data_IF_446666384528
#
_entry.id   IF_446666384528
#
_cell.length_a   1.000
_cell.length_b   1.000
_cell.length_c   1.000
_cell.angle_alpha   90.00
_cell.angle_beta   90.00
_cell.angle_gamma   90.00
#
_symmetry.space_group_name_H-M   'P 1'
#
loop_
_entity.id
_entity.type
_entity.pdbx_description
1 polymer ?
#
# COMPACT_ATOMS: atom_id res chain seq x y z
N UNK A 1 -6.83 -5.03 16.59
CA UNK A 1 -5.25 -4.51 16.51
C UNK A 1 -4.95 -5.60 17.86
N UNK A 2 -4.17 -6.66 17.56
CA UNK A 2 -3.39 -7.39 18.73
C UNK A 2 -2.26 -7.06 19.21
N UNK A 3 -1.58 -7.50 20.44
CA UNK A 3 -0.72 -7.12 21.24
C UNK A 3 0.83 -6.93 20.34
N UNK A 4 0.74 -8.34 19.82
CA UNK A 4 1.83 -9.20 19.17
C UNK A 4 1.94 -8.27 17.71
N UNK A 5 1.25 -7.44 16.79
CA UNK A 5 1.24 -6.98 15.54
C UNK A 5 1.27 -5.43 16.04
N UNK A 6 1.49 -5.04 17.42
CA UNK A 6 2.40 -3.61 17.57
C UNK A 6 3.56 -3.57 17.86
N UNK A 7 3.92 -4.90 18.24
CA UNK A 7 5.42 -5.41 18.00
C UNK A 7 6.27 -5.23 17.26
N UNK A 8 5.38 -6.12 16.12
CA UNK A 8 6.23 -6.34 15.04
C UNK A 8 6.51 -5.13 14.23
N UNK A 9 5.36 -4.43 14.37
CA UNK A 9 5.37 -3.00 13.65
C UNK A 9 6.27 -2.30 13.87
N UNK A 10 6.62 -2.30 15.34
CA UNK A 10 7.54 -1.18 15.96
C UNK A 10 9.47 -1.56 15.44
N UNK A 11 9.57 -3.35 15.78
CA UNK A 11 10.52 -3.97 15.12
C UNK A 11 10.79 -3.63 13.45
N UNK A 12 9.77 -3.19 13.13
CA UNK A 12 10.04 -2.50 11.74
C UNK A 12 10.48 -1.50 11.36
N UNK A 13 10.11 -0.22 12.57
CA UNK A 13 10.28 1.28 12.26
C UNK A 13 11.50 1.17 12.89
N UNK A 14 11.53 0.60 14.07
CA UNK A 14 13.65 0.86 14.76
C UNK A 14 14.31 0.11 13.65
N UNK A 15 14.11 -0.87 12.31
CA UNK A 15 14.88 -1.14 11.18
C UNK A 15 14.85 -0.65 10.43
N UNK A 16 14.07 0.18 10.40
CA UNK A 16 13.97 1.27 9.21
C UNK A 16 14.92 2.50 9.64
N UNK A 17 15.18 2.85 11.06
CA UNK A 17 15.45 4.11 11.28
C UNK A 17 17.06 3.60 11.85
N UNK A 18 17.40 2.38 12.32
CA UNK A 18 18.39 1.45 12.16
C UNK A 18 19.49 1.82 10.96
N UNK A 19 18.74 1.62 9.88
CA UNK A 19 19.76 1.78 8.29
C UNK A 19 20.17 2.72 8.23
N UNK A 20 20.00 3.60 9.01
CA UNK A 20 20.68 5.37 8.18
C UNK A 20 20.20 5.70 7.41
N UNK A 21 18.59 5.78 7.09
CA UNK A 21 17.59 6.62 6.35
C UNK A 21 17.74 7.80 7.11
N UNK A 22 18.02 8.53 6.53
CA UNK A 22 18.09 10.27 6.43
C UNK A 22 16.77 10.50 6.68
N UNK A 23 15.92 10.78 7.42
CA UNK A 23 14.44 11.38 8.09
C UNK A 23 14.12 12.03 6.96
N UNK A 24 15.32 13.29 5.93
CA UNK A 24 14.39 13.76 4.80
C UNK A 24 14.45 12.64 3.96
N UNK A 25 15.35 11.72 3.74
CA UNK A 25 14.94 10.92 2.73
C UNK A 25 13.71 9.98 2.43
N UNK A 26 12.81 9.85 3.98
CA UNK A 26 12.10 8.87 4.46
C UNK A 26 10.87 9.86 3.81
N UNK A 27 10.63 11.00 4.54
CA UNK A 27 9.68 12.19 4.15
C UNK A 27 9.51 13.00 2.74
N UNK A 28 10.92 13.07 1.90
CA UNK A 28 10.74 13.56 0.64
C UNK A 28 10.21 13.18 -0.01
N UNK A 29 9.37 14.16 -1.47
CA UNK A 29 8.56 13.67 -2.54
C UNK A 29 9.32 12.37 -2.96
N UNK A 30 8.42 11.40 -3.08
CA UNK A 30 9.11 9.74 -3.98
C UNK A 30 9.62 9.29 -2.54
N UNK A 31 9.93 9.70 -1.40
CA UNK A 31 10.44 8.74 -0.48
C UNK A 31 9.29 7.60 -0.10
N UNK A 32 9.86 7.05 0.98
CA UNK A 32 9.50 5.54 1.57
C UNK A 32 8.11 5.81 2.21
N UNK A 33 7.63 6.57 3.00
CA UNK A 33 6.09 7.20 3.04
C UNK A 33 5.11 7.43 2.38
N UNK A 34 5.58 7.95 0.92
CA UNK A 34 4.77 8.33 -0.28
C UNK A 34 4.77 6.57 -0.91
N UNK A 35 5.75 5.95 -0.63
CA UNK A 35 5.48 4.34 -1.57
C UNK A 35 5.06 3.50 -0.62
N UNK A 36 5.09 3.93 0.45
CA UNK A 36 4.02 2.59 1.61
C UNK A 36 2.75 3.02 1.86
N UNK A 37 1.82 4.33 1.71
CA UNK A 37 0.93 5.02 1.42
C UNK A 37 0.37 4.50 0.07
N UNK A 38 1.24 4.43 -1.05
CA UNK A 38 0.80 3.90 -2.43
C UNK A 38 0.65 2.70 -2.39
N UNK A 39 1.21 1.23 -1.52
CA UNK A 39 0.93 0.31 -1.41
C UNK A 39 0.05 0.14 -0.70
N UNK A 40 -0.43 0.77 0.07
CA UNK A 40 -1.54 0.56 1.09
C UNK A 40 -3.08 0.60 0.33
N UNK A 41 -2.80 1.52 -0.50
CA UNK A 41 -4.29 1.77 -1.64
C UNK A 41 -4.45 0.59 -2.55
N UNK A 42 -2.87 0.69 -2.89
CA UNK A 42 -3.17 -0.57 -4.43
C UNK A 42 -3.57 -1.80 -3.57
N UNK A 43 -3.82 -2.24 -2.14
CA UNK A 43 -3.78 -3.38 -2.11
C UNK A 43 -4.97 -3.04 -1.51
N UNK A 44 -6.01 -2.25 -0.83
CA UNK A 44 -7.26 -1.91 -0.43
C UNK A 44 -8.12 -1.96 -1.97
N UNK A 45 -7.38 -1.19 -3.02
CA UNK A 45 -7.91 -1.35 -3.98
C UNK A 45 -7.97 -3.01 -4.49
N UNK A 46 -7.16 -3.54 -4.19
CA UNK A 46 -6.76 -4.99 -4.75
C UNK A 46 -8.21 -6.21 -4.23
N UNK A 47 -8.15 -5.97 -2.86
CA UNK A 47 -9.08 -6.18 -1.50
C UNK A 47 -10.30 -6.47 -2.10
N UNK A 48 -10.72 -4.89 -2.42
CA UNK A 48 -11.92 -4.47 -3.02
C UNK A 48 -12.75 -5.44 -4.11
N UNK A 49 -11.27 -5.52 -4.88
CA UNK A 49 -11.24 -6.29 -6.71
C UNK A 49 -11.93 -7.54 -6.19
N UNK A 50 -11.09 -8.24 -5.07
CA UNK A 50 -11.57 -9.52 -4.72
C UNK A 50 -12.84 -10.13 -4.30
N UNK A 51 -13.21 -8.68 -3.83
CA UNK A 51 -14.73 -8.94 -2.87
C UNK A 51 -15.54 -8.39 -3.93
N UNK A 52 -15.20 -7.57 -4.88
CA UNK A 52 -16.69 -7.58 -6.01
C UNK A 52 -16.83 -8.84 -6.92
N UNK A 53 -15.40 -9.25 -7.59
CA UNK A 53 -15.80 -10.27 -8.23
C UNK A 53 -15.64 -11.80 -7.36
N UNK A 54 -15.53 -12.02 -6.34
CA UNK A 54 -16.21 -12.61 -5.48
C UNK A 54 -14.55 -13.82 -5.23
N UNK A 55 -13.41 -13.78 -6.11
CA UNK A 55 -12.01 -14.94 -6.35
C UNK A 55 -11.07 -13.95 -6.54
N UNK A 56 -10.18 -14.45 -6.13
CA UNK A 56 -8.70 -14.36 -6.18
C UNK A 56 -8.09 -14.29 -7.26
N UNK A 57 -6.94 -13.39 -7.44
CA UNK A 57 -6.13 -12.56 -8.71
C UNK A 57 -6.08 -14.42 -9.48
N UNK A 58 -6.42 -14.70 -10.17
CA UNK A 58 -5.63 -16.37 -10.94
C UNK A 58 -6.63 -17.37 -10.96
N UNK A 59 -7.41 -16.95 -9.55
CA UNK A 59 -8.25 -17.71 -9.31
C UNK A 59 -9.42 -18.37 -10.84
N UNK A 60 -9.47 -19.36 -10.44
CA UNK A 60 -10.82 -19.98 -11.77
C UNK A 60 -11.76 -19.85 -11.29
N UNK A 61 -12.70 -18.90 -11.67
CA UNK A 61 -14.29 -18.71 -11.59
C UNK A 61 -15.24 -18.61 -12.69
N UNK A 62 -16.57 -19.11 -12.36
CA UNK A 62 -17.66 -19.11 -13.66
C UNK A 62 -18.52 -17.73 -13.42
N UNK A 63 -17.51 -17.07 -14.13
CA UNK A 63 -18.20 -15.08 -13.92
C UNK A 63 -18.01 -14.93 -15.26
N UNK A 64 -18.99 -13.79 -15.59
CA UNK A 64 -19.38 -13.53 -16.73
C UNK A 64 -18.19 -12.13 -16.61
N UNK A 65 -17.63 -11.43 -15.13
CA UNK A 65 -16.66 -10.45 -15.44
C UNK A 65 -15.34 -10.85 -14.84
N UNK A 66 -14.28 -10.84 -15.51
CA UNK A 66 -13.27 -10.97 -15.59
C UNK A 66 -12.06 -9.67 -15.70
N UNK A 67 -11.21 -9.76 -14.77
CA UNK A 67 -10.24 -9.46 -14.71
C UNK A 67 -9.27 -8.83 -15.77
N UNK A 68 -9.24 -7.39 -16.29
CA UNK A 68 -8.61 -6.75 -17.88
C UNK A 68 -8.02 -5.66 -17.58
N UNK A 69 -6.76 -6.51 -16.79
CA UNK A 69 -5.27 -5.78 -16.59
C UNK A 69 -5.36 -4.47 -15.38
N UNK A 70 -4.24 -4.17 -15.26
CA UNK A 70 -4.11 -3.03 -14.58
C UNK A 70 -4.01 -1.63 -14.78
N UNK A 71 -4.53 -0.75 -14.38
CA UNK A 71 -4.37 1.04 -15.08
C UNK A 71 -3.50 2.06 -13.78
N UNK A 72 -2.57 2.30 -14.37
CA UNK A 72 -2.04 3.44 -13.14
C UNK A 72 -2.61 4.43 -13.18
N UNK A 73 -3.70 5.09 -11.67
CA UNK A 73 -4.02 6.05 -12.02
C UNK A 73 -3.20 7.10 -11.23
N UNK A 74 -3.22 8.10 -12.32
CA UNK A 74 -2.35 9.60 -12.16
C UNK A 74 -3.33 10.14 -10.72
N UNK A 75 -3.18 9.43 -9.90
CA UNK A 75 -4.09 9.74 -8.58
C UNK A 75 -3.16 10.59 -7.85
N UNK A 76 -3.19 11.86 -7.42
CA UNK A 76 -2.60 12.45 -6.45
C UNK A 76 -2.29 11.55 -4.52
N UNK A 77 -1.17 11.40 -4.19
CA UNK A 77 -1.42 10.51 -3.11
C UNK A 77 -1.72 11.41 -1.56
N UNK A 78 -2.73 10.82 -1.19
CA UNK A 78 -2.77 11.65 -0.23
C UNK A 78 -1.89 12.67 0.97
N UNK A 79 -1.19 12.04 1.24
CA UNK A 79 0.49 12.75 2.18
C UNK A 79 0.79 13.93 0.95
N UNK A 80 0.79 14.03 -0.31
CA UNK A 80 0.76 15.40 -1.04
C UNK A 80 0.20 16.60 -1.28
N UNK A 81 -0.52 16.77 -0.11
CA UNK A 81 -1.90 17.77 0.05
C UNK A 81 -1.27 18.41 1.69
N UNK A 82 -0.16 18.09 1.96
CA UNK A 82 0.35 18.72 3.59
C UNK A 82 1.84 19.65 2.71
N UNK A 83 1.93 19.87 2.11
CA UNK A 83 2.62 21.18 1.54
C UNK A 83 2.31 21.97 0.71
N UNK A 84 1.57 22.83 1.80
CA UNK A 84 1.25 24.31 0.65
C UNK A 84 1.25 25.75 2.02
#
# INVERSE_FOLDING_TARGET
MNKKTNESIKQAVDLLIDNDTDVNTILKEGGLLKELTKRLIEKALQSEMNNHLGYDKYSRADNDNARNGITIPNAKPPLSAVES
#
